data_IF_711138514246
#
_entry.id   IF_711138514246
#
_cell.length_a   1.000
_cell.length_b   1.000
_cell.length_c   1.000
_cell.angle_alpha   90.00
_cell.angle_beta   90.00
_cell.angle_gamma   90.00
#
_symmetry.space_group_name_H-M   'P 1'
#
loop_
_entity.id
_entity.type
_entity.pdbx_description
1 polymer ?
#
# COMPACT_ATOMS: atom_id res chain seq x y z
N UNK A 1 11.47 -0.09 -12.62
CA UNK A 1 12.04 1.35 -13.03
C UNK A 1 12.76 1.58 -11.74
N UNK A 2 14.20 1.30 -11.50
CA UNK A 2 14.92 2.26 -10.14
C UNK A 2 15.02 3.64 -10.12
N UNK A 3 15.29 4.27 -11.20
CA UNK A 3 15.63 5.73 -11.36
C UNK A 3 15.24 6.83 -11.10
N UNK A 4 13.61 6.68 -11.24
CA UNK A 4 12.71 7.98 -10.80
C UNK A 4 12.08 7.45 -9.58
N UNK A 5 12.53 8.12 -8.80
CA UNK A 5 11.48 8.17 -7.20
C UNK A 5 10.70 9.22 -6.91
N UNK A 6 10.79 10.58 -8.09
CA UNK A 6 10.03 11.59 -7.88
C UNK A 6 8.52 11.33 -9.19
N UNK A 7 8.46 9.76 -9.34
CA UNK A 7 7.66 9.28 -10.23
C UNK A 7 6.45 8.08 -9.47
N UNK A 8 7.24 8.16 -8.07
CA UNK A 8 6.29 7.25 -7.08
C UNK A 8 4.98 7.73 -6.84
N UNK A 9 4.04 7.23 -6.53
CA UNK A 9 2.86 7.49 -5.91
C UNK A 9 2.44 8.06 -4.83
N UNK A 10 3.80 7.37 -4.01
CA UNK A 10 3.71 7.45 -2.19
C UNK A 10 4.66 8.49 -2.36
N UNK A 11 5.44 9.36 -2.97
CA UNK A 11 6.00 10.05 -2.68
C UNK A 11 5.52 11.93 -2.15
N UNK A 12 5.98 12.45 -1.57
CA UNK A 12 5.26 14.10 -0.98
C UNK A 12 4.92 14.70 -2.11
N UNK A 13 5.12 14.79 -3.30
CA UNK A 13 4.87 15.64 -4.90
C UNK A 13 2.97 14.62 -4.62
N UNK A 14 3.05 13.46 -4.82
CA UNK A 14 1.53 12.86 -4.95
C UNK A 14 0.42 13.02 -3.69
N UNK A 15 1.63 12.84 -2.38
CA UNK A 15 0.94 13.06 -1.14
C UNK A 15 0.27 14.96 -1.31
N UNK A 16 0.81 15.37 -1.25
CA UNK A 16 0.10 16.83 -1.59
C UNK A 16 -0.98 17.34 -1.90
N UNK A 17 -0.49 16.67 -3.48
CA UNK A 17 -2.02 16.26 -4.26
C UNK A 17 -3.00 15.69 -3.87
N UNK A 18 -2.39 14.33 -3.57
CA UNK A 18 -4.00 13.93 -2.87
C UNK A 18 -4.57 14.81 -1.48
N UNK A 19 -4.05 15.30 -0.38
CA UNK A 19 -4.68 16.52 0.34
C UNK A 19 -5.46 17.35 -0.19
N UNK A 20 -5.16 18.04 -1.64
CA UNK A 20 -6.21 18.67 -2.39
C UNK A 20 -7.39 18.34 -2.27
N UNK A 21 -7.62 16.77 -2.17
CA UNK A 21 -8.89 16.51 -2.58
C UNK A 21 -9.41 15.18 -1.70
N UNK A 22 -8.36 15.04 -1.19
CA UNK A 22 -8.55 13.86 0.61
C UNK A 22 -9.80 14.60 1.12
N UNK A 23 -10.73 14.23 1.68
CA UNK A 23 -11.35 14.43 2.65
C UNK A 23 -10.53 14.63 4.31
N UNK A 24 -10.54 15.18 5.23
CA UNK A 24 -10.17 15.23 6.59
C UNK A 24 -10.15 13.49 7.41
N UNK A 25 -9.25 13.47 7.53
CA UNK A 25 -9.38 11.82 7.98
C UNK A 25 -9.54 10.44 7.11
N UNK A 26 -9.26 11.44 5.79
CA UNK A 26 -8.59 9.95 4.83
C UNK A 26 -8.00 9.38 4.53
N UNK A 27 -8.20 8.29 4.02
CA UNK A 27 -6.81 7.25 3.81
C UNK A 27 -6.64 6.88 2.59
N UNK A 28 -5.09 6.42 2.75
CA UNK A 28 -4.23 6.18 1.79
C UNK A 28 -4.23 4.90 1.57
N UNK A 29 -4.80 3.97 0.62
CA UNK A 29 -4.60 2.30 0.52
C UNK A 29 -3.53 2.25 -0.71
N UNK A 30 -2.26 1.51 -0.08
CA UNK A 30 -1.60 1.05 -1.36
C UNK A 30 -1.03 -0.44 -0.96
N UNK A 31 -1.56 -1.25 -2.11
CA UNK A 31 -1.02 -2.87 -2.57
C UNK A 31 0.10 -2.49 -3.75
N UNK A 32 1.10 -3.25 -3.39
CA UNK A 32 2.54 -3.68 -4.26
C UNK A 32 3.21 -4.77 -4.05
N UNK A 33 3.38 -5.64 -4.92
CA UNK A 33 4.17 -6.58 -5.31
C UNK A 33 5.84 -6.25 -5.33
N UNK A 34 6.02 -4.68 -4.55
CA UNK A 34 7.83 -4.03 -5.04
C UNK A 34 8.26 -4.20 -3.89
N UNK A 35 9.43 -4.61 -3.30
CA UNK A 35 10.05 -4.06 -1.81
C UNK A 35 10.20 -2.96 -1.97
N UNK A 36 10.86 -2.57 -3.37
CA UNK A 36 12.21 -0.96 -3.32
C UNK A 36 10.52 -0.03 -3.31
N UNK A 37 9.53 -0.62 -3.91
CA UNK A 37 8.70 0.67 -3.88
C UNK A 37 7.75 0.68 -2.15
N UNK A 38 7.76 -0.88 -1.66
CA UNK A 38 6.81 -0.56 -0.20
C UNK A 38 7.86 0.13 1.00
N UNK A 39 9.72 -0.47 0.51
CA UNK A 39 10.51 0.08 1.78
C UNK A 39 10.10 1.80 1.65
N UNK A 40 10.48 2.13 0.18
CA UNK A 40 10.49 4.08 0.08
C UNK A 40 9.31 4.30 0.66
N UNK A 41 8.14 3.79 0.79
CA UNK A 41 7.00 4.25 1.45
C UNK A 41 6.80 4.13 2.54
N UNK A 42 7.20 3.51 3.29
CA UNK A 42 7.25 3.07 4.55
C UNK A 42 8.60 4.30 4.98
N UNK A 43 9.56 4.64 4.90
CA UNK A 43 10.52 5.99 4.67
C UNK A 43 9.76 7.44 4.55
N UNK A 44 8.84 7.75 3.77
CA UNK A 44 8.48 8.32 3.69
C UNK A 44 6.69 8.81 4.85
N UNK A 45 6.32 7.72 5.01
CA UNK A 45 5.37 7.84 6.07
C UNK A 45 6.08 8.00 7.49
N UNK A 46 7.84 7.49 7.60
CA UNK A 46 8.16 7.43 9.19
C UNK A 46 8.75 9.26 8.54
N UNK A 47 9.01 9.84 7.66
CA UNK A 47 10.21 10.85 7.37
C UNK A 47 8.88 12.21 7.82
N UNK A 48 7.53 11.74 7.35
CA UNK A 48 6.70 13.08 7.64
C UNK A 48 5.67 12.55 8.58
N UNK A 49 5.56 11.65 9.40
CA UNK A 49 5.11 11.53 10.87
C UNK A 49 3.31 10.92 10.43
N UNK A 50 3.26 10.62 9.22
CA UNK A 50 1.94 9.49 8.84
C UNK A 50 1.48 8.78 9.92
N UNK A 51 0.04 8.60 10.20
CA UNK A 51 -0.42 7.58 10.99
C UNK A 51 -0.40 6.28 9.85
N UNK A 52 -0.17 5.21 10.31
CA UNK A 52 0.17 4.01 9.89
C UNK A 52 -1.52 3.68 10.58
N UNK A 53 -2.20 2.81 9.71
CA UNK A 53 -3.71 2.28 9.95
C UNK A 53 -3.51 1.08 9.74
N UNK A 54 -3.06 0.13 8.94
CA UNK A 54 -2.95 -1.38 8.39
C UNK A 54 -1.17 -1.41 7.61
N UNK A 55 -0.73 -2.45 8.27
CA UNK A 55 0.79 -2.85 7.81
C UNK A 55 0.81 -4.43 7.77
N UNK A 56 1.02 -4.80 5.94
CA UNK A 56 1.01 -6.09 6.14
C UNK A 56 2.21 -6.54 5.00
N UNK A 57 3.07 -6.55 5.28
CA UNK A 57 4.31 -6.95 4.44
C UNK A 57 4.02 -8.87 3.65
N UNK A 58 2.83 -9.45 4.57
CA UNK A 58 2.65 -10.30 3.33
C UNK A 58 0.91 -10.33 3.64
N UNK A 59 0.45 -10.20 2.54
CA UNK A 59 -1.09 -9.77 2.42
C UNK A 59 -1.93 -10.65 2.64
N UNK A 60 -1.18 -11.78 1.68
CA UNK A 60 -2.00 -12.98 1.51
C UNK A 60 -2.10 -14.30 2.70
N UNK A 61 -0.51 -14.22 2.99
CA UNK A 61 -0.45 -15.15 4.64
C UNK A 61 -1.27 -14.41 5.63
N UNK A 62 -1.57 -12.88 5.93
CA UNK A 62 -2.49 -12.51 6.78
C UNK A 62 -3.62 -12.84 6.66
N UNK A 63 -3.96 -12.92 5.24
CA UNK A 63 -5.68 -13.72 5.17
C UNK A 63 -6.27 -14.46 5.00
N UNK A 64 -5.13 -15.97 5.40
CA UNK A 64 -5.38 -17.21 5.48
C UNK A 64 -6.07 -17.41 7.03
N UNK A 65 -5.89 -16.62 8.00
CA UNK A 65 -6.26 -16.88 8.98
C UNK A 65 -7.47 -15.71 9.58
N UNK A 66 -7.90 -15.37 8.79
CA UNK A 66 -8.79 -13.93 9.03
C UNK A 66 -9.95 -14.09 8.94
N UNK A 67 -11.25 -13.44 10.06
CA UNK A 67 -12.07 -13.60 9.88
C UNK A 67 -12.81 -13.25 8.18
N UNK A 68 -14.07 -13.92 7.69
CA UNK A 68 -14.87 -13.23 6.96
C UNK A 68 -15.23 -11.45 7.34
N UNK A 69 -14.50 -10.58 7.18
CA UNK A 69 -14.90 -8.94 6.84
C UNK A 69 -15.22 -8.84 6.00
N UNK A 70 -15.84 -7.78 5.39
CA UNK A 70 -15.66 -6.87 3.98
C UNK A 70 -14.41 -6.17 3.66
N UNK A 71 -13.76 -6.18 4.72
CA UNK A 71 -12.24 -5.60 4.00
C UNK A 71 -11.57 -7.05 3.55
N UNK A 72 -11.12 -8.19 4.28
CA UNK A 72 -10.65 -8.78 3.77
C UNK A 72 -11.57 -9.71 2.43
N UNK A 73 -12.87 -8.92 2.37
CA UNK A 73 -13.31 -9.86 0.94
C UNK A 73 -12.96 -9.18 -0.02
N UNK A 74 -12.80 -7.47 0.40
CA UNK A 74 -11.78 -6.70 -0.65
C UNK A 74 -10.33 -7.31 -1.30
N UNK A 75 -10.09 -6.94 0.30
CA UNK A 75 -8.38 -7.45 -0.10
C UNK A 75 -7.64 -9.23 -1.09
N UNK A 76 -9.17 -10.21 -0.76
CA UNK A 76 -9.34 -11.07 -1.99
C UNK A 76 -9.84 -11.00 -3.15
N UNK A 77 -9.68 -9.67 -4.04
CA UNK A 77 -9.92 -9.40 -4.76
C UNK A 77 -8.61 -9.39 -5.93
N UNK A 78 -8.79 -10.15 -6.49
CA UNK A 78 -7.13 -10.09 -7.24
C UNK A 78 -6.90 -9.53 -8.76
N UNK A 79 -6.24 -8.74 -9.11
CA UNK A 79 -6.02 -7.95 -10.25
C UNK A 79 -5.29 -9.27 -10.95
N UNK A 80 -5.28 -8.86 -12.57
CA UNK A 80 -4.85 -10.16 -13.78
C UNK A 80 -3.15 -10.11 -13.36
N UNK A 81 -2.33 -8.82 -13.10
CA UNK A 81 -0.82 -8.92 -12.53
C UNK A 81 -0.53 -9.48 -11.10
N UNK A 82 -1.31 -9.37 -10.39
CA UNK A 82 -1.62 -10.03 -8.72
C UNK A 82 -1.82 -11.58 -9.12
N UNK A 83 -2.09 -12.06 -9.85
CA UNK A 83 -2.35 -13.64 -9.97
C UNK A 83 -1.25 -14.11 -10.85
N UNK A 84 -0.57 -13.34 -11.72
CA UNK A 84 0.36 -13.80 -12.59
C UNK A 84 2.37 -13.74 -11.64
N UNK A 85 1.75 -12.20 -11.00
CA UNK A 85 2.86 -12.48 -9.95
C UNK A 85 3.28 -13.10 -8.44
N UNK A 86 2.15 -13.83 -8.26
CA UNK A 86 1.35 -14.57 -6.85
C UNK A 86 2.51 -16.15 -7.66
N UNK A 87 1.95 -16.54 -8.66
CA UNK A 87 2.26 -17.42 -9.30
C UNK A 87 3.61 -17.78 -9.74
N UNK A 88 4.49 -16.54 -9.81
CA UNK A 88 6.17 -16.13 -9.68
C UNK A 88 6.57 -16.50 -8.40
N UNK A 89 5.70 -16.38 -7.17
CA UNK A 89 6.36 -16.35 -5.82
C UNK A 89 6.51 -14.76 -5.12
N UNK A 90 6.27 -13.60 -5.66
CA UNK A 90 6.15 -12.78 -5.12
C UNK A 90 5.10 -12.26 -4.06
N UNK A 91 5.73 -11.78 -3.13
CA UNK A 91 4.65 -11.59 -1.82
C UNK A 91 4.35 -10.34 -1.92
N UNK A 92 2.82 -10.21 -1.83
CA UNK A 92 2.07 -8.79 -2.17
C UNK A 92 2.28 -8.17 -1.00
N UNK A 93 2.47 -7.15 -0.69
CA UNK A 93 2.26 -5.93 0.67
C UNK A 93 1.24 -5.00 0.21
N UNK A 94 0.93 -4.73 1.65
CA UNK A 94 -0.17 -3.90 1.73
C UNK A 94 0.32 -2.79 2.96
N UNK A 95 -0.04 -1.83 2.94
CA UNK A 95 -0.21 -0.86 3.94
C UNK A 95 -1.00 0.79 3.61
N UNK A 96 -1.91 1.10 4.79
CA UNK A 96 -2.51 1.68 4.88
C UNK A 96 -2.36 3.20 5.78
N UNK A 97 -2.03 4.40 5.80
CA UNK A 97 -1.97 5.22 6.30
C UNK A 97 -3.01 6.60 5.83
N UNK A 98 -2.86 7.54 7.13
CA UNK A 98 -3.44 8.57 7.34
C UNK A 98 -2.33 10.13 6.78
N UNK A 99 -2.97 11.06 6.19
CA UNK A 99 -1.78 12.17 6.13
C UNK A 99 -2.41 13.94 6.19
N UNK A 100 -3.28 13.42 7.62
CA UNK A 100 -4.03 14.39 8.13
C UNK A 100 -4.02 14.43 9.37
#
# INVERSE_FOLDING_TARGET
QPQKPKKRLSSSLFINRYREFLKPGGTIHMKTDNDLLFDFTMEEIELHGYSIIDYRPDLYASLMGAEDSVENTIFRIKTHYETLFHAKGHVIKYVSFKVH
#
